data_IF_939904808765
#
_entry.id   IF_939904808765
#
_cell.length_a   1.000
_cell.length_b   1.000
_cell.length_c   1.000
_cell.angle_alpha   90.00
_cell.angle_beta   90.00
_cell.angle_gamma   90.00
#
_symmetry.space_group_name_H-M   'P 1'
#
loop_
_entity.id
_entity.type
_entity.pdbx_description
1 polymer ?
#
# COMPACT_ATOMS: atom_id res chain seq x y z
N UNK A 1 -8.34 0.71 32.86
CA UNK A 1 -6.91 -0.31 33.12
C UNK A 1 -6.44 -1.39 32.86
N UNK A 2 -6.02 -1.64 31.17
CA UNK A 2 -6.30 -3.13 30.80
C UNK A 2 -4.53 -3.28 31.07
N UNK A 3 -3.74 -3.74 31.88
CA UNK A 3 -2.01 -4.31 32.23
C UNK A 3 -1.96 -4.95 30.47
N UNK A 4 -1.92 -4.51 29.39
CA UNK A 4 -1.02 -5.38 28.86
C UNK A 4 0.68 -5.58 29.18
N UNK A 5 0.60 -6.70 29.74
CA UNK A 5 2.09 -7.01 29.85
C UNK A 5 2.95 -7.15 28.31
N UNK A 6 3.41 -6.32 28.37
CA UNK A 6 4.34 -6.44 26.88
C UNK A 6 5.24 -7.38 27.04
N UNK A 7 5.25 -8.22 26.23
CA UNK A 7 6.19 -8.85 26.00
C UNK A 7 7.38 -8.66 25.85
N UNK A 8 8.00 -9.24 26.35
CA UNK A 8 9.92 -8.69 26.30
C UNK A 8 9.91 -9.86 24.85
N UNK A 9 10.93 -9.10 23.86
CA UNK A 9 11.24 -8.84 22.31
C UNK A 9 12.62 -9.33 22.47
N UNK A 10 13.33 -9.39 23.84
CA UNK A 10 14.85 -9.97 23.52
C UNK A 10 15.74 -9.14 22.33
N UNK A 11 16.80 -10.39 22.08
CA UNK A 11 17.65 -9.74 20.86
C UNK A 11 16.93 -10.20 19.95
N UNK A 12 17.04 -8.52 19.07
CA UNK A 12 16.28 -8.23 17.63
C UNK A 12 17.16 -8.09 16.27
N UNK A 13 16.55 -8.68 15.34
CA UNK A 13 17.62 -8.64 14.17
C UNK A 13 16.93 -7.76 13.54
N UNK A 14 17.25 -6.77 12.58
CA UNK A 14 16.74 -5.57 11.73
C UNK A 14 17.21 -6.07 10.32
N UNK A 15 16.59 -6.79 9.41
CA UNK A 15 17.15 -6.40 7.87
C UNK A 15 16.76 -5.71 6.68
N UNK A 16 17.82 -4.77 6.21
CA UNK A 16 17.77 -3.75 5.29
C UNK A 16 18.22 -2.09 5.68
N UNK A 17 18.70 -1.85 5.30
CA UNK A 17 19.62 -0.69 5.58
C UNK A 17 18.85 0.46 4.79
N UNK A 18 17.78 0.46 4.33
CA UNK A 18 16.60 1.25 3.51
C UNK A 18 15.59 2.15 4.87
N UNK A 19 15.18 2.78 4.33
CA UNK A 19 14.26 3.67 5.00
C UNK A 19 13.44 2.94 5.90
N UNK A 20 12.73 1.62 5.69
CA UNK A 20 11.93 0.90 6.57
C UNK A 20 12.78 0.06 7.53
N UNK A 21 14.02 -0.22 7.51
CA UNK A 21 14.90 -0.75 8.14
C UNK A 21 15.46 -0.05 9.34
N UNK A 22 15.97 1.00 8.68
CA UNK A 22 16.46 2.15 10.22
C UNK A 22 15.17 2.66 10.45
N UNK A 23 13.93 3.03 10.32
CA UNK A 23 12.64 3.33 11.05
C UNK A 23 12.39 2.33 11.86
N UNK A 24 12.72 0.69 11.62
CA UNK A 24 12.22 -0.50 12.62
C UNK A 24 13.47 -0.29 14.24
N UNK A 25 14.54 -0.44 13.08
CA UNK A 25 15.61 -0.34 14.16
C UNK A 25 15.79 0.81 15.28
N UNK A 26 15.50 2.03 14.84
CA UNK A 26 15.08 3.39 15.65
C UNK A 26 14.40 2.85 16.79
N UNK A 27 13.29 2.32 16.63
CA UNK A 27 11.74 2.39 17.36
C UNK A 27 12.34 0.84 18.27
N UNK A 28 12.65 0.23 17.66
CA UNK A 28 13.58 -1.39 18.63
C UNK A 28 14.68 -0.53 19.53
N UNK A 29 15.61 -0.12 19.50
CA UNK A 29 16.41 0.70 19.83
C UNK A 29 15.91 1.69 21.11
N UNK A 30 15.01 2.44 21.13
CA UNK A 30 14.14 3.14 22.12
C UNK A 30 13.46 2.66 22.80
N UNK A 31 13.31 1.33 22.73
CA UNK A 31 12.76 0.43 23.95
C UNK A 31 13.91 -0.23 24.45
N UNK A 32 15.10 -0.07 24.25
CA UNK A 32 16.37 -1.02 25.29
C UNK A 32 16.47 0.11 26.77
N UNK A 33 16.76 -1.04 27.50
CA UNK A 33 16.47 -2.27 27.86
C UNK A 33 15.46 -2.49 28.31
N UNK A 34 14.56 -2.14 28.11
CA UNK A 34 12.82 -2.07 28.85
C UNK A 34 12.26 -3.57 28.46
N UNK A 35 11.97 -3.72 27.11
CA UNK A 35 11.70 -4.95 26.14
C UNK A 35 12.33 -5.34 24.90
N UNK A 36 13.34 -4.52 24.59
CA UNK A 36 14.48 -5.08 24.17
C UNK A 36 16.07 -5.34 24.47
N UNK A 37 16.61 -6.52 24.85
CA UNK A 37 17.93 -6.60 24.95
C UNK A 37 18.92 -5.84 23.91
N UNK A 38 19.25 -6.16 22.94
CA UNK A 38 19.45 -6.00 22.19
C UNK A 38 19.34 -5.43 20.55
N UNK A 39 19.59 -4.83 19.59
CA UNK A 39 19.37 -4.38 17.97
C UNK A 39 20.71 -4.46 17.30
N UNK A 40 20.93 -5.66 16.34
CA UNK A 40 21.38 -5.99 15.47
C UNK A 40 20.89 -5.59 13.86
N UNK A 41 21.25 -4.68 12.91
CA UNK A 41 20.84 -4.61 11.95
C UNK A 41 22.22 -4.98 10.89
N UNK A 42 21.27 -6.06 9.54
CA UNK A 42 22.20 -6.20 8.67
C UNK A 42 21.52 -5.66 7.58
N UNK A 43 22.64 -4.88 7.09
CA UNK A 43 22.31 -4.15 5.52
C UNK A 43 22.37 -4.62 4.46
N UNK A 44 22.86 -6.39 4.25
CA UNK A 44 22.76 -7.12 3.23
C UNK A 44 24.47 -7.05 2.34
N UNK A 45 24.18 -7.46 1.27
CA UNK A 45 25.75 -8.02 0.66
C UNK A 45 26.19 -6.50 0.17
N UNK A 46 25.41 -5.86 -0.63
CA UNK A 46 25.86 -4.79 -1.07
C UNK A 46 25.94 -3.30 -0.28
N UNK A 47 25.22 -3.56 0.91
CA UNK A 47 25.10 -2.12 1.61
C UNK A 47 26.71 -1.94 2.51
N UNK A 48 26.64 -0.84 2.74
CA UNK A 48 28.19 -0.08 3.06
C UNK A 48 27.97 1.03 3.95
N UNK A 49 29.07 1.10 4.82
CA UNK A 49 29.30 1.65 5.90
C UNK A 49 28.49 3.72 5.63
N UNK A 50 28.07 4.10 6.46
CA UNK A 50 27.40 5.36 5.74
C UNK A 50 26.89 6.30 6.61
N UNK A 51 25.91 7.60 6.37
CA UNK A 51 25.60 8.11 7.43
C UNK A 51 24.48 7.69 8.37
N UNK A 52 23.61 6.90 7.94
CA UNK A 52 22.20 6.07 8.19
C UNK A 52 23.10 5.23 9.19
N UNK A 53 24.17 4.34 8.24
CA UNK A 53 24.80 3.30 9.68
C UNK A 53 25.59 3.95 11.06
N UNK A 54 26.21 5.26 10.99
CA UNK A 54 26.46 5.63 12.18
C UNK A 54 25.12 6.42 12.84
N UNK A 55 24.37 6.45 12.25
CA UNK A 55 23.67 7.12 12.63
C UNK A 55 22.60 6.33 13.85
N UNK A 56 22.43 4.93 13.41
CA UNK A 56 22.30 3.92 13.98
C UNK A 56 23.21 3.14 14.84
N UNK A 57 24.52 3.12 14.92
CA UNK A 57 25.51 2.76 15.87
C UNK A 57 25.42 3.72 17.05
N UNK A 58 25.36 5.47 16.69
CA UNK A 58 25.22 6.28 17.69
C UNK A 58 23.48 5.92 18.56
N UNK A 59 22.84 5.23 18.14
CA UNK A 59 21.51 5.21 18.66
C UNK A 59 21.62 3.78 19.90
N UNK A 60 22.54 2.86 19.56
CA UNK A 60 23.20 2.26 20.35
C UNK A 60 22.71 0.42 19.38
N UNK A 61 22.68 0.37 18.02
CA UNK A 61 22.53 -0.45 17.35
C UNK A 61 23.66 -0.99 16.67
N UNK A 62 23.44 -2.23 16.89
CA UNK A 62 24.86 -2.78 16.41
C UNK A 62 24.27 -3.18 14.86
N UNK A 63 25.40 -2.71 13.41
CA UNK A 63 25.24 -2.48 12.70
C UNK A 63 26.19 -3.51 11.76
N UNK A 64 25.80 -4.42 10.86
CA UNK A 64 26.74 -4.73 10.16
C UNK A 64 26.42 -4.66 8.61
N UNK A 65 27.46 -4.54 7.56
CA UNK A 65 27.08 -4.14 6.22
C UNK A 65 28.00 -5.05 5.25
N UNK A 66 27.99 -5.46 4.01
CA UNK A 66 28.59 -6.03 3.24
C UNK A 66 28.57 -7.41 3.49
N UNK A 67 27.29 -8.28 3.76
CA UNK A 67 27.32 -9.46 3.95
C UNK A 67 25.85 -9.54 4.28
N UNK A 68 25.14 -11.02 3.42
CA UNK A 68 23.55 -11.77 4.00
C UNK A 68 23.93 -12.96 5.36
N UNK A 69 25.33 -13.29 5.19
CA UNK A 69 25.58 -14.05 6.20
C UNK A 69 25.16 -13.80 7.39
N UNK A 70 24.00 -14.55 8.13
CA UNK A 70 23.51 -13.54 9.47
C UNK A 70 24.54 -14.70 10.45
N UNK A 71 24.87 -14.20 11.57
CA UNK A 71 25.33 -14.84 12.44
C UNK A 71 25.19 -14.38 14.09
N UNK A 72 25.00 -15.25 14.59
CA UNK A 72 24.40 -15.04 16.36
C UNK A 72 22.96 -16.26 16.46
N UNK A 73 21.94 -15.60 17.63
CA UNK A 73 21.03 -16.03 17.55
C UNK A 73 20.30 -14.95 18.42
N UNK A 74 18.51 -14.74 17.75
CA UNK A 74 18.15 -13.68 17.92
C UNK A 74 16.71 -14.30 18.53
N UNK A 75 15.85 -13.64 19.14
CA UNK A 75 14.44 -14.00 19.19
C UNK A 75 13.09 -13.46 18.72
N UNK A 76 13.48 -12.02 17.83
CA UNK A 76 12.85 -11.69 16.93
C UNK A 76 13.61 -11.21 15.55
N UNK A 77 13.40 -11.23 14.29
CA UNK A 77 13.96 -10.95 13.01
C UNK A 77 12.82 -9.79 12.31
N UNK A 78 13.20 -8.97 12.09
CA UNK A 78 12.11 -7.97 11.73
C UNK A 78 12.62 -7.89 10.22
N UNK A 79 12.00 -7.96 8.59
CA UNK A 79 12.63 -7.92 7.69
C UNK A 79 11.74 -6.79 6.86
N UNK A 80 12.84 -6.16 5.93
CA UNK A 80 12.27 -5.08 4.87
C UNK A 80 12.03 -5.46 4.03
N UNK A 81 10.22 -5.31 3.56
CA UNK A 81 9.58 -5.54 2.37
C UNK A 81 9.87 -6.06 1.30
N UNK A 82 11.11 -5.43 0.90
CA UNK A 82 11.68 -5.72 -0.65
C UNK A 82 13.09 -6.37 -0.66
N UNK A 83 12.88 -7.30 0.48
CA UNK A 83 14.13 -8.67 0.82
C UNK A 83 13.23 -9.96 0.02
N UNK A 84 13.73 -10.29 -0.56
CA UNK A 84 12.27 -11.36 -1.35
C UNK A 84 12.84 -12.83 0.12
N UNK A 85 11.11 -13.46 -0.38
CA UNK A 85 10.99 -14.03 0.78
C UNK A 85 11.97 -15.51 0.63
N UNK A 86 12.59 -15.79 0.06
CA UNK A 86 13.19 -17.10 -0.89
C UNK A 86 14.46 -16.57 -1.25
N UNK A 87 15.25 -15.10 -0.57
CA UNK A 87 16.21 -15.24 -0.49
C UNK A 87 17.21 -15.73 0.03
N UNK A 88 18.56 -16.13 -0.23
CA UNK A 88 19.72 -16.15 0.95
C UNK A 88 19.64 -15.81 1.85
N UNK A 89 19.77 -14.38 2.66
CA UNK A 89 19.48 -13.23 3.46
C UNK A 89 18.77 -13.64 4.05
N UNK A 90 16.81 -14.09 4.07
CA UNK A 90 16.25 -13.98 4.40
C UNK A 90 16.36 -15.45 5.42
N UNK A 91 16.66 -16.58 4.03
CA UNK A 91 16.99 -18.11 4.82
C UNK A 91 18.04 -18.15 6.14
N UNK A 92 18.74 -16.93 5.92
CA UNK A 92 20.06 -16.93 6.59
C UNK A 92 19.77 -16.27 8.20
N UNK A 93 18.48 -15.13 7.99
CA UNK A 93 18.16 -14.71 8.99
C UNK A 93 17.30 -15.70 9.59
N UNK A 94 16.71 -15.96 9.15
CA UNK A 94 15.21 -17.19 9.88
C UNK A 94 16.15 -18.16 10.83
N UNK A 95 17.51 -18.77 10.10
CA UNK A 95 17.96 -19.73 10.42
C UNK A 95 18.86 -19.55 11.98
N UNK A 96 19.06 -18.08 12.44
CA UNK A 96 19.51 -17.29 13.36
C UNK A 96 18.47 -16.60 14.20
N UNK A 97 16.48 -16.75 13.73
CA UNK A 97 15.62 -16.11 14.46
C UNK A 97 14.89 -16.92 14.71
N UNK A 98 14.31 -17.13 16.43
CA UNK A 98 13.05 -17.76 17.01
C UNK A 98 11.76 -17.65 15.73
N UNK A 99 11.33 -16.21 15.59
CA UNK A 99 10.61 -15.96 14.96
C UNK A 99 11.24 -14.81 13.84
N UNK A 100 10.44 -15.01 12.87
CA UNK A 100 10.70 -13.41 11.51
C UNK A 100 9.68 -13.28 10.87
N UNK A 101 9.21 -11.51 11.13
CA UNK A 101 8.37 -10.31 10.74
C UNK A 101 8.75 -9.91 9.93
N UNK A 102 7.54 -9.28 9.11
CA UNK A 102 8.12 -8.11 8.65
C UNK A 102 7.86 -6.77 9.66
N UNK A 103 7.83 -5.35 9.21
CA UNK A 103 7.48 -3.95 9.78
C UNK A 103 6.20 -3.75 10.01
N UNK A 104 5.27 -3.86 9.06
CA UNK A 104 3.89 -3.72 9.59
C UNK A 104 3.50 -4.77 10.48
N UNK A 105 3.95 -5.86 10.63
CA UNK A 105 3.53 -6.91 11.70
C UNK A 105 3.61 -6.55 12.99
N UNK A 106 5.48 -5.87 13.17
CA UNK A 106 5.96 -4.99 14.02
C UNK A 106 5.28 -4.27 14.35
N UNK A 107 4.93 -3.50 13.58
CA UNK A 107 4.29 -2.05 14.38
C UNK A 107 2.61 -1.70 14.65
N UNK A 108 1.85 -3.01 13.93
CA UNK A 108 0.57 -3.66 14.70
C UNK A 108 0.54 -4.19 15.81
N UNK A 109 1.74 -4.72 15.87
CA UNK A 109 2.17 -5.84 17.82
C UNK A 109 2.26 -4.18 18.71
N UNK A 110 3.04 -3.50 18.20
CA UNK A 110 3.31 -2.22 19.06
C UNK A 110 2.16 -1.45 18.96
N UNK A 111 1.25 -1.42 18.53
CA UNK A 111 0.12 -0.17 18.20
C UNK A 111 -1.33 -1.24 17.88
N UNK A 112 -1.65 -1.82 18.22
CA UNK A 112 -2.76 -3.15 17.47
C UNK A 112 -4.31 -2.33 17.34
N UNK A 113 -4.53 -0.88 17.56
CA UNK A 113 -5.66 -0.40 17.51
C UNK A 113 -5.90 0.51 16.38
N UNK A 114 -6.83 0.49 16.06
CA UNK A 114 -7.69 1.33 14.59
C UNK A 114 -6.69 1.08 13.54
N UNK A 115 -6.45 0.40 12.91
CA UNK A 115 -6.22 0.22 11.74
C UNK A 115 -7.13 0.18 10.75
N UNK A 116 -6.83 0.72 9.40
CA UNK A 116 -7.47 0.57 8.30
C UNK A 116 -5.94 -0.22 6.97
N UNK A 117 -6.58 -1.33 6.26
CA UNK A 117 -5.70 -1.69 5.66
C UNK A 117 -5.91 -1.22 4.04
N UNK A 118 -4.96 -1.05 3.14
CA UNK A 118 -5.40 -0.92 1.70
C UNK A 118 -4.55 -1.57 0.75
N UNK A 119 -4.91 -2.46 0.17
CA UNK A 119 -4.46 -2.94 -0.71
C UNK A 119 -5.34 -3.50 -2.50
N UNK A 120 -4.22 -3.66 -3.50
CA UNK A 120 -4.60 -3.96 -4.46
C UNK A 120 -3.14 -3.58 -5.77
N UNK A 121 -3.84 -4.00 -7.12
CA UNK A 121 -2.61 -3.68 -8.03
C UNK A 121 -2.15 -2.29 -7.89
N UNK A 122 -3.18 -1.54 -8.29
CA UNK A 122 -3.58 -0.02 -8.68
C UNK A 122 -4.62 0.80 -7.39
N UNK A 123 -4.47 2.27 -7.43
CA UNK A 123 -5.44 2.73 -6.93
C UNK A 123 -5.08 2.56 -5.35
N UNK A 124 -4.26 1.98 -4.80
CA UNK A 124 -3.82 1.79 -3.69
C UNK A 124 -3.87 3.36 -2.46
N UNK A 125 -2.65 4.71 -3.12
CA UNK A 125 -2.47 5.81 -2.76
C UNK A 125 -3.50 6.76 -3.16
N UNK A 126 -4.08 6.83 -4.08
CA UNK A 126 -5.63 7.42 -4.12
C UNK A 126 -6.67 7.12 -3.55
N UNK A 127 -6.74 5.59 -2.88
CA UNK A 127 -7.49 5.43 -2.02
C UNK A 127 -7.25 5.99 -0.43
N UNK A 128 -5.58 5.43 -0.22
CA UNK A 128 -5.40 5.68 0.65
C UNK A 128 -5.38 7.16 1.20
N UNK A 129 -4.99 7.85 0.40
CA UNK A 129 -5.37 9.53 1.13
C UNK A 129 -6.81 10.10 1.13
N UNK A 130 -7.51 9.33 -0.26
CA UNK A 130 -8.64 9.63 -0.06
C UNK A 130 -9.60 9.12 1.51
N UNK A 131 -9.48 8.02 1.79
CA UNK A 131 -9.83 7.75 3.29
C UNK A 131 -9.41 8.36 4.50
N UNK A 132 -7.90 8.77 4.49
CA UNK A 132 -7.69 9.60 5.42
C UNK A 132 -7.84 11.14 5.39
N UNK A 133 -8.74 11.66 4.44
CA UNK A 133 -9.11 13.02 3.81
C UNK A 133 -10.29 12.45 4.45
N UNK A 134 -11.20 11.94 4.06
CA UNK A 134 -12.64 11.61 4.61
C UNK A 134 -12.91 11.22 6.02
N UNK A 135 -11.81 10.74 6.09
CA UNK A 135 -12.04 10.51 8.20
C UNK A 135 -11.56 11.50 9.16
N UNK A 136 -10.62 12.75 8.03
CA UNK A 136 -10.29 13.85 9.01
C UNK A 136 -11.37 15.15 8.74
N UNK A 137 -11.43 15.08 7.47
CA UNK A 137 -12.95 15.95 7.08
C UNK A 137 -14.43 15.76 8.25
N UNK A 138 -14.69 14.15 8.63
CA UNK A 138 -15.34 13.60 9.61
C UNK A 138 -15.27 14.02 10.70
N UNK A 139 -14.08 14.99 11.53
CA UNK A 139 -13.09 15.20 12.34
C UNK A 139 -12.64 13.74 13.30
N UNK A 140 -11.95 12.83 12.56
CA UNK A 140 -11.62 11.55 13.11
C UNK A 140 -9.91 12.10 13.09
N UNK A 141 -9.09 11.78 14.36
CA UNK A 141 -7.93 11.85 13.88
C UNK A 141 -7.23 10.17 13.01
N UNK A 142 -6.70 10.61 12.09
CA UNK A 142 -6.10 9.75 11.07
C UNK A 142 -4.92 10.46 10.13
N UNK A 143 -3.57 9.54 10.51
CA UNK A 143 -2.41 9.36 9.28
C UNK A 143 -2.16 8.78 8.40
N UNK A 144 -2.40 8.37 6.92
CA UNK A 144 -1.42 7.34 6.06
C UNK A 144 -0.21 7.23 6.26
N UNK A 145 -0.13 5.86 6.42
CA UNK A 145 0.74 5.18 6.79
C UNK A 145 1.18 3.87 6.03
N UNK A 146 2.42 3.19 5.81
CA UNK A 146 2.80 1.98 4.90
C UNK A 146 3.48 2.43 3.86
N UNK A 147 2.97 1.34 2.64
CA UNK A 147 3.87 2.16 1.59
C UNK A 147 4.34 3.02 1.09
N UNK A 148 3.17 4.27 0.97
CA UNK A 148 3.14 5.67 1.18
C UNK A 148 2.98 6.43 2.41
N UNK A 149 3.73 7.70 2.39
CA UNK A 149 3.99 8.56 3.75
C UNK A 149 5.28 7.90 4.97
N UNK A 150 4.91 7.53 5.85
CA UNK A 150 5.43 7.53 6.65
C UNK A 150 5.14 5.91 6.93
N UNK A 151 6.91 4.96 7.60
CA UNK A 151 6.65 3.93 7.91
C UNK A 151 6.00 3.67 9.19
N UNK A 152 4.78 2.82 9.13
CA UNK A 152 3.76 2.71 10.21
C UNK A 152 5.17 2.82 12.04
N UNK A 153 6.42 2.09 11.75
CA UNK A 153 7.52 1.71 12.88
C UNK A 153 7.99 3.80 12.62
N UNK A 154 7.69 4.53 12.06
CA UNK A 154 7.92 5.77 12.11
C UNK A 154 6.99 6.86 13.16
N UNK A 155 5.88 6.42 12.78
CA UNK A 155 4.81 7.14 12.95
C UNK A 155 4.40 6.83 14.19
N UNK A 156 4.80 5.38 15.02
CA UNK A 156 4.38 4.75 16.63
C UNK A 156 5.13 6.19 17.52
N UNK A 157 6.57 6.66 16.95
CA UNK A 157 6.52 7.44 17.82
C UNK A 157 5.99 8.63 18.16
N UNK A 158 4.99 9.12 17.69
CA UNK A 158 3.94 10.60 18.15
C UNK A 158 2.14 9.70 17.44
N UNK A 159 2.31 9.02 17.30
CA UNK A 159 1.37 8.60 17.18
C UNK A 159 0.09 8.85 18.00
N UNK A 160 -1.31 9.64 17.90
CA UNK A 160 -2.33 10.74 18.92
C UNK A 160 -2.56 9.50 19.15
N UNK A 161 -3.60 9.57 20.63
CA UNK A 161 -4.17 8.34 21.20
C UNK A 161 -5.79 8.78 20.74
N UNK A 162 -5.77 7.42 19.82
CA UNK A 162 -7.05 7.40 19.29
C UNK A 162 -6.88 7.78 17.71
N UNK A 163 -5.71 8.16 17.42
CA UNK A 163 -5.44 8.50 16.06
C UNK A 163 -5.73 6.95 14.95
N UNK A 164 -6.23 6.88 13.78
CA UNK A 164 -6.48 6.12 12.61
C UNK A 164 -5.16 6.19 11.55
N UNK A 165 -4.44 4.95 11.74
CA UNK A 165 -3.40 4.47 10.95
C UNK A 165 -4.33 4.14 9.80
N UNK A 166 -3.92 4.92 8.50
CA UNK A 166 -4.74 4.00 7.13
C UNK A 166 -3.26 3.94 6.40
N UNK A 167 -3.25 2.52 6.43
CA UNK A 167 -2.01 1.93 5.80
C UNK A 167 -2.38 1.37 4.39
N UNK A 168 -1.69 2.14 3.40
CA UNK A 168 -1.23 1.37 2.37
C UNK A 168 -0.41 0.33 2.57
N UNK A 169 -0.65 -0.81 1.95
CA UNK A 169 -0.18 -2.08 2.09
C UNK A 169 0.46 -2.99 0.80
N UNK A 170 1.33 -2.74 0.46
CA UNK A 170 2.05 -4.14 -0.56
C UNK A 170 1.97 -5.23 -0.49
N UNK A 171 1.78 -6.44 -1.38
CA UNK A 171 1.54 -7.54 -1.24
C UNK A 171 3.04 -8.22 -0.74
N UNK A 172 4.27 -7.41 -0.72
CA UNK A 172 5.06 -7.64 -0.28
C UNK A 172 5.61 -7.67 1.79
N UNK A 173 4.46 -6.49 2.04
CA UNK A 173 4.64 -5.80 3.47
C UNK A 173 3.03 -7.12 4.03
N UNK A 174 2.42 -7.56 3.61
CA UNK A 174 1.20 -8.31 3.83
C UNK A 174 1.83 -9.71 3.43
N UNK A 175 2.65 -10.42 2.89
CA UNK A 175 3.22 -11.53 2.68
C UNK A 175 4.17 -11.98 4.27
N UNK A 176 4.87 -10.91 4.88
CA UNK A 176 5.13 -11.31 6.24
C UNK A 176 4.28 -10.64 7.17
N UNK A 177 3.41 -10.27 7.47
CA UNK A 177 2.20 -10.25 8.47
C UNK A 177 1.86 -11.37 8.97
N UNK A 178 1.80 -11.51 10.24
CA UNK A 178 0.84 -12.91 10.87
C UNK A 178 -0.22 -12.43 11.64
N UNK A 179 -0.55 -11.38 12.62
CA UNK A 179 -1.34 -11.11 13.28
C UNK A 179 -2.38 -10.00 13.35
N UNK A 180 -1.87 -9.44 12.12
CA UNK A 180 -2.03 -8.24 11.20
C UNK A 180 -3.91 -8.25 11.51
N UNK A 181 -4.76 -7.31 12.17
CA UNK A 181 -6.22 -7.29 11.84
C UNK A 181 -6.12 -6.05 12.19
N UNK A 182 -7.00 -5.37 10.34
CA UNK A 182 -7.62 -3.99 10.41
C UNK A 182 -9.24 -4.12 10.77
N UNK A 183 -9.54 -2.99 11.18
CA UNK A 183 -11.37 -2.70 11.80
C UNK A 183 -12.13 -2.45 9.93
N UNK A 184 -11.60 -2.35 8.85
CA UNK A 184 -11.78 -2.29 7.53
C UNK A 184 -10.13 -2.83 6.49
N UNK A 185 -10.46 -3.70 5.66
CA UNK A 185 -9.68 -3.51 4.92
C UNK A 185 -10.64 -3.42 3.45
N UNK A 186 -9.36 -3.27 2.41
CA UNK A 186 -9.92 -3.07 1.07
C UNK A 186 -8.46 -3.59 0.01
N UNK A 187 -9.48 -4.19 -1.13
CA UNK A 187 -9.07 -5.05 -1.82
C UNK A 187 -9.45 -4.11 -3.25
N UNK A 188 -8.82 -3.20 -3.75
CA UNK A 188 -9.40 -2.63 -5.12
C UNK A 188 -8.93 -3.40 -6.05
N UNK A 189 -8.62 -4.21 -6.65
CA UNK A 189 -7.86 -4.80 -7.78
C UNK A 189 -6.94 -5.95 -7.64
N UNK A 190 -6.59 -7.22 -8.49
CA UNK A 190 -5.61 -8.05 -9.04
C UNK A 190 -5.64 -8.35 -10.79
N UNK A 191 -4.51 -7.52 -11.02
CA UNK A 191 -3.92 -7.64 -11.64
C UNK A 191 -2.35 -8.26 -12.28
N UNK A 192 -1.41 -8.27 -13.21
CA UNK A 192 -0.36 -9.02 -13.03
C UNK A 192 0.66 -7.80 -12.57
N UNK A 193 1.41 -8.01 -11.89
CA UNK A 193 2.58 -7.16 -11.19
C UNK A 193 3.19 -8.22 -10.19
N UNK A 194 4.70 -7.55 -9.88
CA UNK A 194 5.62 -8.21 -8.99
C UNK A 194 5.89 -9.76 -9.09
N UNK A 195 5.26 -10.62 -10.50
CA UNK A 195 5.60 -11.58 -10.78
C UNK A 195 7.28 -12.65 -10.52
N UNK A 196 8.03 -11.50 -10.77
CA UNK A 196 9.34 -12.24 -10.59
C UNK A 196 9.51 -12.22 -8.63
N UNK A 197 8.91 -11.63 -7.98
CA UNK A 197 8.91 -12.15 -6.37
C UNK A 197 7.83 -13.08 -5.57
N UNK A 198 6.61 -13.27 -6.69
CA UNK A 198 5.95 -13.66 -6.11
C UNK A 198 5.89 -15.15 -6.84
N UNK A 199 6.63 -15.06 -7.97
CA UNK A 199 6.90 -16.35 -8.89
C UNK A 199 5.28 -16.91 -9.41
N UNK A 200 3.61 -16.62 -9.24
CA UNK A 200 2.66 -16.94 -9.78
C UNK A 200 1.98 -15.76 -9.54
N UNK A 201 0.76 -16.00 -10.21
CA UNK A 201 -0.29 -14.88 -9.68
C UNK A 201 -1.45 -15.28 -8.15
N UNK A 202 -1.17 -16.78 -8.31
CA UNK A 202 -2.23 -17.19 -7.23
C UNK A 202 -1.04 -16.61 -5.74
N UNK A 203 0.03 -16.46 -5.94
CA UNK A 203 0.64 -16.55 -4.35
C UNK A 203 1.35 -14.68 -4.76
N UNK A 204 0.88 -14.37 -5.73
CA UNK A 204 0.38 -12.64 -5.48
C UNK A 204 -1.18 -12.29 -5.57
N UNK A 205 -1.81 -12.97 -5.65
CA UNK A 205 -3.29 -12.86 -4.95
C UNK A 205 -3.89 -13.02 -3.45
N UNK A 206 -2.82 -14.49 -3.02
CA UNK A 206 -2.97 -14.80 -1.86
C UNK A 206 -2.41 -13.89 -0.77
N UNK A 207 -1.66 -12.93 -1.08
CA UNK A 207 -0.77 -12.58 -0.21
C UNK A 207 -1.25 -11.40 0.01
N UNK A 208 -1.98 -10.39 -0.87
CA UNK A 208 -2.94 -9.89 -0.55
C UNK A 208 -3.85 -9.55 0.10
N UNK A 209 -5.06 -11.16 0.11
CA UNK A 209 -5.33 -11.22 0.55
C UNK A 209 -5.38 -12.03 2.66
N UNK A 210 -4.04 -11.73 2.48
CA UNK A 210 -4.22 -11.68 4.20
C UNK A 210 -4.26 -10.48 4.60
N UNK A 211 -4.75 -9.38 4.20
CA UNK A 211 -5.17 -8.20 4.83
C UNK A 211 -6.51 -8.77 5.53
N UNK A 212 -6.88 -9.57 5.29
CA UNK A 212 -8.36 -9.97 6.17
C UNK A 212 -7.96 -11.62 6.46
N UNK A 213 -6.86 -11.57 7.33
CA UNK A 213 -6.58 -13.14 7.52
C UNK A 213 -7.57 -13.19 9.34
N UNK A 214 -7.16 -11.94 9.70
CA UNK A 214 -7.64 -12.15 11.40
C UNK A 214 -8.70 -11.60 11.69
N UNK A 215 -8.93 -10.77 10.70
CA UNK A 215 -10.38 -9.84 11.09
C UNK A 215 -11.75 -10.52 11.03
N UNK A 216 -12.77 -10.39 11.94
CA UNK A 216 -13.66 -11.14 12.29
C UNK A 216 -15.55 -10.24 11.77
N UNK A 217 -16.19 -10.88 12.37
CA UNK A 217 -17.59 -10.05 12.05
C UNK A 217 -17.65 -8.49 12.58
N UNK A 218 -17.16 -8.38 13.32
CA UNK A 218 -17.56 -6.64 13.65
C UNK A 218 -16.22 -5.98 12.97
N UNK A 219 -16.01 -6.56 11.67
CA UNK A 219 -14.49 -5.87 11.17
C UNK A 219 -15.38 -6.02 9.72
N UNK A 220 -14.67 -4.34 8.40
CA UNK A 220 -15.25 -4.83 7.37
C UNK A 220 -14.20 -4.94 6.30
N UNK A 221 -14.87 -5.66 5.63
CA UNK A 221 -13.92 -6.20 4.19
C UNK A 221 -14.37 -5.87 2.65
N UNK A 222 -13.73 -4.61 2.33
CA UNK A 222 -14.27 -4.24 1.06
C UNK A 222 -13.71 -4.57 -0.07
N UNK A 223 -14.37 -5.39 -1.51
CA UNK A 223 -13.61 -6.21 -1.91
C UNK A 223 -14.33 -5.94 -3.46
N UNK A 224 -13.36 -5.39 -4.03
CA UNK A 224 -13.83 -5.38 -5.97
C UNK A 224 -14.28 -6.58 -6.27
N UNK A 225 -15.30 -6.56 -6.85
CA UNK A 225 -16.22 -7.85 -7.23
C UNK A 225 -15.81 -7.53 -9.37
N UNK A 226 -15.28 -6.52 -9.72
CA UNK A 226 -15.00 -6.11 -11.18
C UNK A 226 -14.30 -7.25 -11.54
N UNK A 227 -13.23 -7.81 -10.65
CA UNK A 227 -12.48 -8.97 -11.38
C UNK A 227 -12.16 -10.19 -10.89
N UNK A 228 -11.58 -10.85 -11.51
CA UNK A 228 -12.00 -12.30 -11.17
C UNK A 228 -10.91 -13.15 -9.67
N UNK A 229 -10.07 -12.66 -9.52
CA UNK A 229 -9.62 -12.43 -8.22
C UNK A 229 -9.85 -11.76 -7.19
N UNK A 230 -10.51 -10.94 -7.47
CA UNK A 230 -10.97 -10.33 -6.31
C UNK A 230 -12.36 -10.82 -6.04
N UNK A 231 -13.10 -11.13 -6.66
CA UNK A 231 -14.37 -11.94 -6.53
C UNK A 231 -14.35 -13.04 -5.76
N UNK A 232 -13.08 -13.86 -5.80
CA UNK A 232 -12.64 -15.29 -5.18
C UNK A 232 -12.19 -14.99 -3.95
N UNK A 233 -11.52 -13.59 -3.44
CA UNK A 233 -11.45 -13.42 -2.22
C UNK A 233 -12.63 -12.45 -1.75
N UNK A 234 -13.41 -12.20 -2.28
CA UNK A 234 -15.06 -12.02 -1.54
C UNK A 234 -15.88 -13.08 -1.22
N UNK A 235 -15.40 -13.82 -2.36
CA UNK A 235 -16.37 -15.46 -1.84
C UNK A 235 -15.67 -15.88 -0.19
N UNK A 236 -14.47 -16.23 -0.53
CA UNK A 236 -13.85 -16.58 0.60
C UNK A 236 -13.70 -15.71 2.11
N UNK A 237 -13.81 -14.27 2.13
CA UNK A 237 -14.46 -13.45 3.41
C UNK A 237 -15.83 -13.69 3.74
N UNK A 238 -16.77 -13.68 2.59
CA UNK A 238 -18.30 -14.48 3.01
C UNK A 238 -18.37 -15.83 3.53
N UNK A 239 -17.68 -16.59 2.92
CA UNK A 239 -17.80 -18.04 3.58
C UNK A 239 -16.74 -17.79 4.50
N UNK A 240 -16.14 -17.30 5.54
CA UNK A 240 -15.40 -17.26 6.84
C UNK A 240 -16.89 -16.71 7.76
N UNK A 241 -17.74 -15.74 7.03
CA UNK A 241 -18.58 -14.94 8.01
C UNK A 241 -18.29 -13.65 7.76
N UNK A 242 -17.23 -13.11 7.41
CA UNK A 242 -17.00 -11.79 7.26
C UNK A 242 -17.58 -10.86 6.57
N UNK A 243 -18.46 -9.70 7.59
CA UNK A 243 -19.15 -8.94 7.07
C UNK A 243 -18.15 -8.26 5.19
N UNK A 244 -18.65 -8.64 4.22
CA UNK A 244 -17.88 -8.40 3.04
C UNK A 244 -19.25 -7.39 1.87
N UNK A 245 -17.86 -5.75 1.92
CA UNK A 245 -18.69 -4.61 1.08
C UNK A 245 -18.03 -5.25 -0.08
N UNK A 246 -19.28 -5.63 -1.37
CA UNK A 246 -18.99 -5.73 -2.53
C UNK A 246 -18.65 -4.70 -3.14
N UNK A 247 -17.49 -4.13 -3.78
CA UNK A 247 -17.35 -3.23 -4.54
C UNK A 247 -17.03 -3.39 -6.32
N UNK A 248 -18.37 -2.76 -6.55
CA UNK A 248 -18.27 -2.28 -8.52
C UNK A 248 -18.36 -1.14 -8.94
N UNK A 249 -18.40 -0.85 -9.54
CA UNK A 249 -18.33 0.05 -11.09
C UNK A 249 -19.32 -0.17 -12.23
N UNK A 250 -19.35 -1.90 -12.29
CA UNK A 250 -19.73 -2.09 -13.48
C UNK A 250 -21.05 -2.47 -13.17
N UNK A 251 -21.78 -2.84 -12.41
CA UNK A 251 -23.08 -2.93 -12.09
C UNK A 251 -23.30 -3.04 -10.10
N UNK A 252 -24.85 -2.91 -9.63
CA UNK A 252 -25.09 -2.52 -8.86
C UNK A 252 -25.31 -4.25 -7.93
N UNK A 253 -24.40 -4.39 -6.87
CA UNK A 253 -24.72 -5.82 -6.21
C UNK A 253 -26.00 -5.87 -5.53
N UNK A 254 -26.43 -7.16 -4.99
CA UNK A 254 -27.43 -7.43 -4.45
C UNK A 254 -27.44 -7.30 -2.88
N UNK A 255 -26.02 -7.62 -2.04
CA UNK A 255 -25.60 -8.09 -0.89
C UNK A 255 -25.48 -6.48 -0.32
N UNK A 256 -25.92 -7.04 1.19
CA UNK A 256 -26.55 -6.43 1.85
C UNK A 256 -25.22 -4.94 2.67
N UNK A 257 -24.40 -5.38 2.06
CA UNK A 257 -22.89 -4.32 2.45
C UNK A 257 -22.47 -4.34 0.94
N UNK A 258 -22.97 -3.30 0.09
CA UNK A 258 -22.00 -3.00 -1.28
C UNK A 258 -21.89 -1.59 -1.64
N UNK A 259 -20.98 -1.68 -2.66
CA UNK A 259 -20.66 0.02 -2.91
C UNK A 259 -20.68 0.37 -4.41
N UNK A 260 -21.55 1.49 -5.07
CA UNK A 260 -21.92 0.94 -6.37
C UNK A 260 -21.99 1.82 -7.42
N UNK A 261 -22.12 1.91 -8.00
CA UNK A 261 -22.33 3.25 -9.18
C UNK A 261 -23.54 2.71 -9.51
N UNK A 262 -24.90 3.94 -9.08
CA UNK A 262 -25.75 3.50 -9.77
C UNK A 262 -26.58 4.99 -10.40
N UNK A 263 -26.44 4.83 -11.62
CA UNK A 263 -26.50 5.59 -13.05
C UNK A 263 -24.70 6.30 -12.91
N UNK A 264 -24.33 7.74 -12.49
CA UNK A 264 -23.83 8.46 -11.96
C UNK A 264 -23.27 8.69 -10.58
N UNK A 265 -24.32 8.42 -9.86
CA UNK A 265 -24.46 8.46 -8.41
C UNK A 265 -23.35 7.44 -7.63
N UNK A 266 -22.44 8.00 -6.98
CA UNK A 266 -21.37 6.52 -6.00
C UNK A 266 -22.88 6.46 -4.60
N UNK A 267 -23.58 5.17 -4.80
CA UNK A 267 -23.73 4.47 -3.71
C UNK A 267 -23.49 3.47 -2.53
N UNK A 268 -23.35 3.88 -1.18
CA UNK A 268 -22.41 3.00 -0.17
C UNK A 268 -23.66 2.42 0.14
N UNK A 269 -23.97 0.88 0.37
CA UNK A 269 -25.01 0.66 1.17
C UNK A 269 -23.79 -0.23 2.58
N UNK A 270 -24.77 -0.27 3.79
CA UNK A 270 -24.08 -1.25 4.74
C UNK A 270 -25.13 -1.13 5.52
N UNK A 271 -24.96 -3.09 5.59
CA UNK A 271 -26.20 -3.83 6.44
C UNK A 271 -27.78 -3.20 6.05
N UNK A 272 -27.30 -3.27 4.87
CA UNK A 272 -28.97 -2.76 3.93
C UNK A 272 -29.36 -1.27 3.97
N UNK A 273 -28.52 -0.33 5.04
CA UNK A 273 -28.88 1.09 4.53
C UNK A 273 -28.18 1.98 3.63
N UNK A 274 -28.97 2.39 2.66
CA UNK A 274 -28.37 3.01 1.77
C UNK A 274 -27.93 4.78 1.91
N UNK A 275 -26.86 5.27 1.32
CA UNK A 275 -26.10 6.30 1.47
C UNK A 275 -26.00 6.97 -0.02
N UNK A 276 -26.93 7.63 -0.24
CA UNK A 276 -25.96 8.09 -1.99
C UNK A 276 -25.11 9.35 -1.47
N UNK A 277 -24.41 9.41 -1.98
CA UNK A 277 -23.16 10.47 -2.04
C UNK A 277 -23.37 11.51 -2.92
N UNK A 278 -22.43 11.29 -3.65
CA UNK A 278 -22.81 12.52 -4.80
C UNK A 278 -22.78 11.70 -6.44
N UNK A 279 -22.62 12.19 -7.35
CA UNK A 279 -22.70 11.88 -8.48
C UNK A 279 -20.95 12.19 -9.33
N UNK A 280 -20.48 11.20 -9.78
CA UNK A 280 -19.14 10.93 -10.38
C UNK A 280 -18.48 12.53 -11.19
N UNK A 281 -19.37 13.23 -11.62
CA UNK A 281 -18.72 14.45 -11.89
C UNK A 281 -18.88 15.29 -10.94
N UNK A 282 -19.15 15.62 -9.93
CA UNK A 282 -18.31 16.39 -8.90
C UNK A 282 -17.65 15.74 -8.29
N UNK A 283 -16.23 14.73 -8.47
CA UNK A 283 -15.32 14.25 -7.92
C UNK A 283 -14.51 15.40 -8.66
N UNK A 284 -13.75 15.47 -8.23
CA UNK A 284 -12.18 16.03 -8.38
C UNK A 284 -10.80 15.41 -9.30
N UNK A 285 -11.42 14.21 -8.84
CA UNK A 285 -10.71 12.86 -9.53
C UNK A 285 -11.54 11.78 -10.34
N UNK A 286 -10.63 12.14 -11.69
CA UNK A 286 -11.71 11.68 -13.24
C UNK A 286 -11.54 10.29 -13.15
N UNK A 287 -12.38 9.65 -14.01
CA UNK A 287 -12.13 8.56 -14.65
C UNK A 287 -12.95 7.46 -13.55
N UNK A 288 -13.37 5.95 -13.72
CA UNK A 288 -14.12 4.79 -13.22
C UNK A 288 -13.48 4.13 -12.18
N UNK A 289 -12.32 4.26 -12.45
CA UNK A 289 -11.24 3.70 -11.59
C UNK A 289 -10.93 4.58 -10.19
N UNK A 290 -10.89 6.46 -10.43
CA UNK A 290 -11.34 6.87 -9.46
C UNK A 290 -13.11 7.06 -8.64
N UNK A 291 -13.77 6.52 -9.40
CA UNK A 291 -15.21 6.60 -8.47
C UNK A 291 -15.07 5.24 -7.64
N UNK A 292 -14.15 4.38 -8.11
CA UNK A 292 -14.04 2.32 -7.70
C UNK A 292 -12.95 3.02 -6.22
N UNK A 293 -11.66 4.05 -6.26
CA UNK A 293 -11.41 4.53 -5.16
C UNK A 293 -12.17 5.37 -4.29
N UNK A 294 -13.33 5.88 -4.90
CA UNK A 294 -14.21 6.64 -4.26
C UNK A 294 -14.95 5.94 -3.18
N UNK A 295 -15.67 5.09 -3.87
CA UNK A 295 -16.38 4.09 -3.29
C UNK A 295 -15.57 3.17 -2.18
N UNK A 296 -14.73 2.65 -2.68
CA UNK A 296 -14.03 1.92 -1.60
C UNK A 296 -13.41 3.15 -0.35
N UNK A 297 -13.34 3.76 -0.37
CA UNK A 297 -12.75 5.26 0.63
C UNK A 297 -13.85 5.22 1.76
N UNK A 298 -14.55 5.42 0.80
CA UNK A 298 -16.15 6.07 1.59
C UNK A 298 -17.26 4.98 2.21
N UNK A 299 -16.66 3.82 1.68
CA UNK A 299 -17.57 2.65 2.61
C UNK A 299 -16.44 2.69 3.68
N UNK A 300 -15.42 2.48 3.74
CA UNK A 300 -14.08 2.59 4.96
C UNK A 300 -14.60 3.80 5.98
N UNK A 301 -14.77 4.83 5.66
CA UNK A 301 -15.07 6.45 6.32
C UNK A 301 -16.46 6.02 6.94
N UNK A 302 -17.68 5.35 6.28
CA UNK A 302 -18.96 5.33 6.89
C UNK A 302 -19.02 4.38 7.74
N UNK A 303 -17.98 3.31 7.55
CA UNK A 303 -18.15 2.06 8.47
C UNK A 303 -17.39 2.74 9.72
N UNK A 304 -16.55 3.17 9.76
CA UNK A 304 -15.76 4.05 10.99
C UNK A 304 -16.68 4.95 11.87
N UNK A 305 -18.23 5.29 11.40
CA UNK A 305 -18.56 6.13 12.00
C UNK A 305 -18.36 7.64 11.56
N UNK A 306 -18.27 7.59 10.12
CA UNK A 306 -18.02 9.51 9.42
C UNK A 306 -19.72 9.22 9.14
N UNK A 307 -20.14 10.25 8.99
CA UNK A 307 -21.69 10.97 8.53
C UNK A 307 -22.14 10.84 6.95
N UNK A 308 -22.64 10.44 6.35
CA UNK A 308 -22.72 10.37 5.13
C UNK A 308 -23.04 11.96 4.38
N UNK A 309 -23.03 12.97 5.31
CA UNK A 309 -22.98 14.46 5.36
C UNK A 309 -21.14 15.00 4.85
N UNK A 310 -20.57 14.50 6.14
CA UNK A 310 -18.87 14.32 5.49
C UNK A 310 -18.50 13.78 5.35
N UNK A 311 -18.93 12.39 4.22
CA UNK A 311 -18.58 11.65 3.74
C UNK A 311 -18.67 12.50 2.31
N UNK A 312 -19.83 12.78 2.03
CA UNK A 312 -20.48 13.75 0.82
C UNK A 312 -19.11 15.10 0.36
N UNK A 313 -18.76 15.66 1.87
CA UNK A 313 -18.77 17.03 1.49
C UNK A 313 -16.83 16.79 0.99
N UNK A 314 -16.72 15.71 1.99
CA UNK A 314 -14.89 15.25 1.80
C UNK A 314 -14.73 14.80 0.52
N UNK A 315 -15.57 13.72 -0.29
CA UNK A 315 -15.57 13.34 -1.57
C UNK A 315 -15.17 14.54 -2.62
N UNK A 316 -15.92 15.62 -2.27
CA UNK A 316 -16.35 16.54 -2.74
C UNK A 316 -15.47 17.47 -2.80
N UNK A 317 -14.48 17.79 -2.08
CA UNK A 317 -13.27 18.81 -1.55
C UNK A 317 -11.79 18.01 -1.88
N UNK A 318 -11.71 16.69 -1.92
CA UNK A 318 -10.56 16.29 -2.05
C UNK A 318 -10.23 16.43 -3.34
N UNK A 319 -8.64 16.52 -3.32
CA UNK A 319 -8.22 17.10 -4.50
C UNK A 319 -7.01 16.05 -4.75
N UNK A 320 -6.46 15.76 -6.11
CA UNK A 320 -5.21 14.61 -6.50
C UNK A 320 -4.56 14.90 -5.76
N UNK A 321 -3.80 13.34 -5.30
CA UNK A 321 -2.36 13.58 -4.81
C UNK A 321 -1.34 14.26 -5.49
N UNK A 322 -0.34 14.81 -4.88
CA UNK A 322 0.70 15.17 -5.45
C UNK A 322 1.60 13.89 -6.37
N UNK A 323 2.12 14.21 -7.20
CA UNK A 323 2.74 13.43 -8.25
C UNK A 323 1.88 12.09 -9.02
N UNK A 324 0.76 12.14 -8.88
CA UNK A 324 -0.72 11.60 -10.33
C UNK A 324 -1.15 12.28 -10.85
N UNK A 325 -0.64 12.56 -12.62
CA UNK A 325 -1.16 13.64 -13.27
C UNK A 325 -1.15 15.28 -12.59
N UNK A 326 -0.55 15.38 -11.71
CA UNK A 326 0.08 16.38 -10.82
C UNK A 326 0.36 17.97 -11.94
N UNK A 327 -0.51 18.94 -11.91
CA UNK A 327 0.51 20.17 -12.62
C UNK A 327 1.61 20.57 -12.08
N UNK A 328 3.00 20.64 -13.06
CA UNK A 328 4.28 20.80 -12.77
C UNK A 328 4.72 22.31 -12.81
N UNK A 329 3.53 22.98 -13.17
CA UNK A 329 3.61 24.21 -13.79
C UNK A 329 3.82 23.78 -15.51
N UNK A 330 3.74 25.56 -15.64
CA UNK A 330 4.53 25.94 -17.28
C UNK A 330 5.40 26.60 -17.59
N UNK A 331 6.43 26.12 -18.78
CA UNK A 331 7.50 26.66 -18.93
C UNK A 331 7.75 26.96 -20.24
N UNK A 332 7.38 28.03 -20.98
CA UNK A 332 7.11 28.39 -22.68
C UNK A 332 6.46 27.68 -23.51
N UNK A 333 5.20 27.89 -23.11
CA UNK A 333 3.83 27.45 -23.41
C UNK A 333 3.60 25.97 -23.57
N UNK A 334 4.65 24.80 -22.48
CA UNK A 334 4.24 23.39 -22.20
C UNK A 334 4.33 23.12 -20.57
N UNK A 335 3.31 22.69 -20.54
CA UNK A 335 2.77 22.05 -19.10
C UNK A 335 3.17 21.05 -18.99
N UNK A 336 4.18 20.87 -17.92
CA UNK A 336 4.70 20.07 -16.92
C UNK A 336 3.57 19.22 -16.15
N UNK A 337 3.54 17.81 -16.14
CA UNK A 337 2.44 16.82 -15.60
C UNK A 337 4.14 15.93 -14.40
N UNK A 338 3.55 15.78 -13.36
CA UNK A 338 4.19 14.88 -12.82
C UNK A 338 3.22 13.71 -12.26
N UNK A 339 3.68 12.79 -12.85
CA UNK A 339 2.87 11.32 -12.88
C UNK A 339 4.05 10.08 -12.27
N UNK A 340 4.94 10.50 -11.17
CA UNK A 340 6.03 9.44 -11.04
C UNK A 340 5.55 8.42 -9.76
N UNK A 341 4.00 8.53 -9.80
CA UNK A 341 3.42 7.18 -9.22
C UNK A 341 3.25 6.28 -10.32
N UNK A 342 3.73 6.44 -11.44
CA UNK A 342 2.82 5.61 -12.49
C UNK A 342 4.28 4.74 -12.27
N UNK A 343 4.35 3.80 -11.44
CA UNK A 343 5.18 2.84 -11.55
C UNK A 343 5.07 0.99 -12.01
N UNK A 344 4.17 1.29 -13.05
CA UNK A 344 3.38 -0.41 -13.86
C UNK A 344 2.83 0.64 -14.99
N UNK A 345 3.15 -0.88 -16.32
CA UNK A 345 2.14 -0.24 -17.55
C UNK A 345 1.50 0.31 -17.40
N UNK A 346 0.37 -0.37 -16.77
CA UNK A 346 -0.88 -0.15 -16.83
C UNK A 346 -1.53 1.07 -15.93
N UNK A 347 -0.52 1.56 -15.20
CA UNK A 347 -0.66 3.16 -14.90
C UNK A 347 -0.85 4.32 -15.62
N UNK A 348 0.72 3.92 -16.03
CA UNK A 348 0.72 5.04 -17.46
C UNK A 348 -0.23 4.77 -18.54
N UNK A 349 -0.68 3.56 -19.24
CA UNK A 349 -1.26 3.39 -19.90
C UNK A 349 -2.90 3.86 -19.63
N UNK A 350 -3.32 3.94 -18.33
CA UNK A 350 -4.34 4.66 -18.17
C UNK A 350 -3.99 6.05 -17.96
N UNK A 351 -2.97 6.83 -17.43
CA UNK A 351 -2.55 7.82 -17.62
C UNK A 351 -2.76 8.53 -18.75
N UNK A 352 -2.55 8.06 -19.72
CA UNK A 352 -2.24 8.75 -21.36
C UNK A 352 -3.63 9.02 -21.89
N UNK A 353 -4.74 8.25 -21.02
CA UNK A 353 -6.15 8.64 -21.34
C UNK A 353 -6.32 9.85 -21.00
N UNK A 354 -5.98 10.42 -20.36
CA UNK A 354 -6.11 11.78 -19.54
C UNK A 354 -5.13 13.03 -20.54
N UNK A 355 -4.76 12.80 -21.73
CA UNK A 355 -4.57 13.81 -22.60
C UNK A 355 -5.10 13.64 -24.19
N UNK A 356 -5.03 14.97 -24.45
CA UNK A 356 -5.08 13.97 -26.22
C UNK A 356 -4.03 13.64 -27.12
N UNK A 357 -4.51 13.03 -27.68
CA UNK A 357 -3.56 12.11 -28.57
C UNK A 357 -2.54 13.02 -29.53
N UNK A 358 -1.47 12.55 -29.23
CA UNK A 358 -0.07 13.31 -30.33
C UNK A 358 0.45 15.00 -29.24
N UNK A 359 -0.28 14.81 -28.17
CA UNK A 359 0.42 16.20 -27.53
C UNK A 359 1.36 16.14 -26.25
N UNK A 360 1.39 14.53 -26.36
CA UNK A 360 2.18 14.23 -24.98
C UNK A 360 3.71 13.65 -25.40
N UNK A 361 4.54 14.70 -24.50
CA UNK A 361 5.75 13.89 -24.84
C UNK A 361 5.93 12.92 -23.28
N UNK A 362 6.19 11.57 -23.55
CA UNK A 362 6.20 10.74 -22.30
C UNK A 362 7.73 10.70 -22.06
N UNK A 363 7.95 10.47 -20.04
CA UNK A 363 9.54 10.23 -19.79
C UNK A 363 9.27 8.27 -19.35
N UNK A 364 9.63 7.73 -19.74
CA UNK A 364 9.42 6.03 -19.42
C UNK A 364 11.15 5.97 -19.23
N UNK A 365 10.82 4.81 -17.80
CA UNK A 365 12.29 4.41 -17.06
C UNK A 365 12.16 3.88 -15.77
N UNK A 366 13.18 3.65 -15.32
CA UNK A 366 13.50 2.82 -14.16
C UNK A 366 14.20 1.47 -13.86
N UNK A 367 13.86 0.46 -12.99
CA UNK A 367 13.96 -0.66 -12.44
C UNK A 367 13.45 -1.78 -13.57
N UNK A 368 13.85 -2.43 -14.07
CA UNK A 368 12.86 -3.21 -14.96
C UNK A 368 12.37 -4.84 -14.52
N UNK A 369 10.91 -4.57 -14.32
CA UNK A 369 10.23 -5.93 -14.01
C UNK A 369 10.23 -7.13 -14.90
N UNK A 370 10.67 -7.12 -15.86
CA UNK A 370 10.63 -8.02 -17.02
C UNK A 370 9.04 -8.22 -17.45
N UNK A 371 7.60 -7.34 -17.30
CA UNK A 371 6.75 -7.56 -17.64
C UNK A 371 6.40 -7.43 -18.96
N UNK A 372 5.40 -7.46 -19.60
CA UNK A 372 5.33 -7.46 -20.91
C UNK A 372 5.13 -6.08 -21.62
N UNK A 373 5.49 -5.45 -22.37
CA UNK A 373 5.24 -4.33 -23.09
C UNK A 373 4.45 -4.04 -23.50
N UNK A 374 4.22 -4.70 -24.60
CA UNK A 374 3.06 -4.76 -25.59
C UNK A 374 1.96 -3.83 -25.82
N UNK A 375 1.30 -3.79 -24.99
CA UNK A 375 -0.23 -2.58 -24.64
C UNK A 375 0.79 -1.66 -23.77
N UNK A 376 1.61 -1.71 -23.34
CA UNK A 376 2.24 -0.31 -22.73
C UNK A 376 2.51 0.47 -24.57
N UNK A 377 4.00 -0.48 -25.29
CA UNK A 377 4.06 0.19 -26.50
C UNK A 377 2.64 0.44 -27.31
N UNK A 378 2.17 0.09 -27.37
CA UNK A 378 0.66 0.32 -28.02
C UNK A 378 -0.27 1.30 -27.62
N UNK A 379 -0.53 1.92 -26.46
CA UNK A 379 -0.97 2.77 -25.82
C UNK A 379 -0.14 4.45 -26.30
N UNK A 380 1.41 4.13 -26.22
CA UNK A 380 2.49 5.13 -25.99
C UNK A 380 2.28 5.88 -27.50
N UNK A 381 2.57 4.60 -28.61
CA UNK A 381 2.38 4.80 -29.88
C UNK A 381 0.78 5.46 -30.25
N UNK A 382 -0.25 5.65 -29.98
CA UNK A 382 -1.23 5.72 -29.82
C UNK A 382 -1.38 7.26 -29.55
N UNK A 383 -0.45 7.79 -28.45
CA UNK A 383 -1.44 8.83 -27.63
C UNK A 383 -0.24 9.67 -27.68
N UNK A 384 1.10 9.12 -27.42
CA UNK A 384 2.46 10.08 -27.51
C UNK A 384 3.54 10.49 -28.85
N UNK A 385 3.74 11.97 -28.74
CA UNK A 385 4.37 12.68 -29.84
C UNK A 385 5.70 12.02 -29.70
N UNK A 386 6.56 12.00 -28.55
CA UNK A 386 7.71 11.49 -28.23
C UNK A 386 7.69 10.71 -26.95
N UNK A 387 8.59 9.66 -26.56
CA UNK A 387 8.83 8.74 -25.47
C UNK A 387 10.26 9.07 -25.59
N UNK A 388 10.67 9.15 -24.11
CA UNK A 388 11.96 9.78 -23.71
C UNK A 388 12.22 8.50 -22.62
N UNK A 389 13.16 7.56 -23.20
CA UNK A 389 13.25 6.20 -22.37
C UNK A 389 14.75 6.03 -21.40
N UNK A 390 14.72 5.78 -20.47
CA UNK A 390 16.21 5.87 -19.43
C UNK A 390 16.05 4.82 -18.36
N UNK A 391 17.27 4.85 -17.89
CA UNK A 391 17.09 4.03 -16.71
C UNK A 391 17.72 2.51 -17.26
N UNK A 392 17.65 1.37 -15.90
CA UNK A 392 18.37 0.04 -16.86
C UNK A 392 16.75 -0.48 -17.55
N UNK A 393 15.28 -0.20 -17.12
CA UNK A 393 14.44 -0.51 -18.31
C UNK A 393 14.22 0.21 -19.61
N UNK A 394 15.04 1.56 -19.67
CA UNK A 394 15.00 2.15 -20.86
C UNK A 394 15.22 1.43 -22.16
N UNK A 395 16.14 0.16 -22.53
CA UNK A 395 16.35 -0.31 -23.71
C UNK A 395 15.61 -0.50 -23.98
N UNK A 396 14.98 -1.77 -23.18
CA UNK A 396 13.64 -2.92 -23.50
C UNK A 396 12.71 -2.08 -23.92
N UNK A 397 12.17 -0.69 -23.42
CA UNK A 397 10.90 0.26 -23.53
C UNK A 397 11.40 0.71 -24.98
N UNK A 398 12.46 1.14 -25.26
CA UNK A 398 12.64 1.65 -26.21
C UNK A 398 12.73 1.14 -27.83
N UNK A 399 13.04 -0.18 -27.36
CA UNK A 399 13.14 -1.52 -28.25
C UNK A 399 11.62 -2.07 -28.51
N UNK A 400 10.58 -1.82 -27.29
CA UNK A 400 9.36 -2.39 -27.60
C UNK A 400 8.12 -1.12 -28.51
N UNK A 401 8.65 0.22 -28.36
CA UNK A 401 8.47 1.42 -29.09
C UNK A 401 8.47 1.42 -30.33
N UNK A 402 9.86 1.00 -30.89
CA UNK A 402 10.15 0.70 -32.05
C UNK A 402 9.72 -0.29 -33.41
N UNK A 403 8.95 -1.13 -32.76
CA UNK A 403 8.19 -1.83 -33.58
C UNK A 403 7.06 -1.42 -33.76
#
# INVERSE_FOLDING_TARGET
MTSTSHSQLGDVLVLGLGRTGESAARHLASLVPSRVSSVTLYGGADSRPGERSRALELAGVSVVTGTEAVEGSYDLAVASPGIPLDSAFLRSAAACSHELVGEVELAFRESPERWVAITGTNGKTTTTSLTTHLMREAGMAARSVGNIGTPPTEALADRGEGEWFVAELSSFQLATTERLRPRAAVLLNVTPDHLEWHHTMEAYAAAKERAFANMGAGDLAVVSVDDAWCRSVAARCEGRGLRTCELSVEREPDSACAAFLRRDTLVVRLDGVEHALLDRSDLKIFGLHNAQNALAAASVALELGASPERVRDGLASFSPIEHRIEPAGEVGGVRYVNDSKATNTDSVEKALTAFDAGTVVVLLGGHDKMTDLSSLADAVCARCRVAVCFGEAGPRIACALER
#
